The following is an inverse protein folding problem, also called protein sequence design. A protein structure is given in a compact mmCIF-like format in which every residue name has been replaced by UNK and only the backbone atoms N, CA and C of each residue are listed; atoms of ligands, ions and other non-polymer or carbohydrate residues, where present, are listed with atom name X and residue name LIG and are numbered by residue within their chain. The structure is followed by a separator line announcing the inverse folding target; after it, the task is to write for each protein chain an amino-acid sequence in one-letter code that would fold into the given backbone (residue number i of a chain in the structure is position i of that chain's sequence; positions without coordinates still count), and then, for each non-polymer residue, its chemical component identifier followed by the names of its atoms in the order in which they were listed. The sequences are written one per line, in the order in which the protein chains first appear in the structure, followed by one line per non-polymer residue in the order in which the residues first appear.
data_IF_465584304602
#
_entry.id   IF_465584304602
#
_cell.length_a   1.000
_cell.length_b   1.000
_cell.length_c   1.000
_cell.angle_alpha   90.00
_cell.angle_beta   90.00
_cell.angle_gamma   90.00
#
_symmetry.space_group_name_H-M   'P 1'
#
loop_
_entity.id
_entity.type
_entity.pdbx_description
1 polymer ?
#
# COMPACT_ATOMS: atom_id res chain seq x y z
N UNK A 1 -9.34 -16.38 0.65
CA UNK A 1 -11.01 -16.27 1.63
C UNK A 1 -11.74 -15.78 0.78
N UNK A 2 -12.11 -14.11 0.50
CA UNK A 2 -12.76 -13.17 -0.56
C UNK A 2 -13.58 -14.30 -1.87
N UNK A 3 -12.59 -14.56 -2.76
CA UNK A 3 -12.73 -15.36 -3.84
C UNK A 3 -13.22 -16.40 -3.20
N UNK A 4 -13.14 -17.54 -2.18
CA UNK A 4 -13.50 -18.33 -1.46
C UNK A 4 -15.13 -18.51 -1.71
N UNK A 5 -15.24 -17.44 -0.99
CA UNK A 5 -17.03 -16.41 -0.71
C UNK A 5 -17.41 -16.51 -1.93
N UNK A 6 -16.77 -15.67 -2.64
CA UNK A 6 -18.04 -15.30 -4.06
C UNK A 6 -17.94 -16.67 -4.45
N UNK A 7 -16.91 -18.06 -4.54
CA UNK A 7 -17.57 -19.53 -5.41
C UNK A 7 -18.27 -19.89 -4.60
N UNK A 8 -18.89 -19.74 -3.02
CA UNK A 8 -19.36 -20.59 -2.67
C UNK A 8 -20.85 -20.04 -1.90
N UNK A 9 -21.22 -18.70 -3.51
CA UNK A 9 -22.22 -17.88 -3.49
C UNK A 9 -22.99 -17.17 -2.12
N UNK A 10 -21.52 -16.91 -1.30
CA UNK A 10 -22.21 -16.10 0.67
C UNK A 10 -22.18 -14.47 -0.03
N UNK A 11 -21.34 -14.28 -1.27
CA UNK A 11 -20.98 -12.96 -2.15
C UNK A 11 -21.36 -12.82 -3.14
N UNK A 12 -22.32 -11.80 -3.58
CA UNK A 12 -22.02 -11.12 -4.87
C UNK A 12 -20.84 -10.71 -5.10
N UNK A 13 -21.25 -10.87 -6.46
CA UNK A 13 -19.85 -10.39 -7.90
C UNK A 13 -19.50 -9.01 -7.90
N UNK A 14 -20.67 -8.39 -7.41
CA UNK A 14 -20.47 -6.59 -7.13
C UNK A 14 -19.33 -6.14 -5.88
N UNK A 15 -20.36 -7.06 -4.48
CA UNK A 15 -19.56 -7.02 -3.35
C UNK A 15 -17.89 -7.46 -3.32
N UNK A 16 -17.62 -8.33 -4.24
CA UNK A 16 -16.32 -8.82 -4.46
C UNK A 16 -15.67 -8.25 -5.05
N UNK A 17 -15.76 -7.35 -6.02
CA UNK A 17 -14.82 -6.19 -6.76
C UNK A 17 -15.34 -5.12 -5.89
N UNK A 18 -16.07 -4.68 -5.17
CA UNK A 18 -15.47 -3.46 -3.65
C UNK A 18 -14.74 -4.01 -2.80
N UNK A 19 -14.88 -5.38 -2.05
CA UNK A 19 -13.56 -5.97 -1.26
C UNK A 19 -12.56 -5.81 -2.41
N UNK A 20 -12.57 -6.32 -3.02
CA UNK A 20 -10.94 -6.23 -3.90
C UNK A 20 -10.43 -5.05 -4.61
N UNK A 21 -10.80 -3.83 -4.65
CA UNK A 21 -10.35 -2.50 -4.70
C UNK A 21 -10.10 -2.19 -3.04
N UNK A 22 -11.06 -2.65 -1.97
CA UNK A 22 -10.77 -1.82 -0.83
C UNK A 22 -9.81 -2.49 -0.38
N UNK A 23 -9.39 -4.11 -0.38
CA UNK A 23 -8.18 -4.33 0.14
C UNK A 23 -6.92 -4.35 -0.65
N UNK A 24 -6.88 -3.90 -2.13
CA UNK A 24 -5.59 -3.22 -2.88
C UNK A 24 -5.38 -1.87 -2.56
N UNK A 25 -6.46 -0.75 -2.44
CA UNK A 25 -5.97 0.34 -1.92
C UNK A 25 -5.85 0.28 -0.19
N UNK A 26 -6.57 -0.87 0.51
CA UNK A 26 -5.88 -0.67 1.81
C UNK A 26 -4.15 -1.41 1.72
N UNK A 27 -3.80 -1.77 0.91
CA UNK A 27 -2.45 -2.54 1.00
C UNK A 27 -1.43 -2.04 0.37
N UNK A 28 -1.74 -1.52 -1.14
CA UNK A 28 -0.38 -1.11 -1.78
C UNK A 28 -0.62 0.92 -1.47
N UNK A 29 -1.73 1.47 -1.28
CA UNK A 29 -1.30 2.59 -0.35
C UNK A 29 -0.36 3.00 0.74
N UNK A 30 -0.73 2.29 1.98
CA UNK A 30 0.28 2.30 3.08
C UNK A 30 1.61 2.07 2.33
N UNK A 31 1.85 1.10 1.53
CA UNK A 31 2.55 0.08 1.17
C UNK A 31 4.10 1.28 0.54
N UNK A 32 3.25 2.10 -0.21
CA UNK A 32 4.29 3.15 -0.49
C UNK A 32 4.56 3.93 0.35
N UNK A 33 4.20 4.45 1.84
CA UNK A 33 4.32 4.83 2.80
C UNK A 33 5.33 5.00 3.74
N UNK A 34 6.15 3.28 3.62
CA UNK A 34 6.93 2.88 4.13
C UNK A 34 8.27 2.46 3.68
N UNK A 35 9.12 2.48 4.35
CA UNK A 35 10.52 2.31 3.39
C UNK A 35 10.75 1.08 2.78
N UNK A 36 9.96 0.41 3.61
CA UNK A 36 9.92 -1.41 3.64
C UNK A 36 8.66 -1.81 2.75
N UNK A 37 7.58 -1.37 2.35
CA UNK A 37 6.51 -1.55 1.95
C UNK A 37 6.13 -1.67 -0.06
N UNK A 38 7.76 -0.67 -0.34
CA UNK A 38 7.64 -1.10 -1.76
C UNK A 38 9.02 -2.22 -1.68
N UNK A 39 9.04 -3.02 -2.52
CA UNK A 39 10.05 -4.08 -2.58
C UNK A 39 10.99 -3.58 -3.27
N UNK A 40 11.16 -2.34 -4.57
CA UNK A 40 12.11 -1.53 -4.94
C UNK A 40 12.61 -1.11 -4.11
N UNK A 41 12.56 -0.41 -2.44
CA UNK A 41 13.31 0.51 -1.51
C UNK A 41 14.14 -0.81 -0.88
N UNK A 42 13.18 -2.25 -0.63
CA UNK A 42 13.92 -3.25 -0.17
C UNK A 42 15.02 -3.48 -0.92
N UNK A 43 14.84 -3.73 -2.24
CA UNK A 43 16.25 -4.17 -3.31
C UNK A 43 17.26 -3.25 -3.08
N UNK A 44 16.66 -1.70 -2.79
CA UNK A 44 18.00 -0.52 -2.47
C UNK A 44 18.39 -0.74 -1.11
N UNK A 45 18.14 -1.43 -0.38
CA UNK A 45 18.40 -1.39 1.12
C UNK A 45 19.37 -2.80 0.46
N UNK A 46 18.88 -3.76 0.26
CA UNK A 46 20.37 -4.95 0.25
C UNK A 46 20.74 -4.55 -0.82
N UNK A 47 20.92 -3.76 -2.29
CA UNK A 47 21.74 -3.37 -2.95
C UNK A 47 22.96 -2.92 -2.29
N UNK A 48 24.36 -3.42 -3.08
CA UNK A 48 25.55 -2.55 -2.74
C UNK A 48 25.52 -0.70 -2.93
N UNK A 49 24.07 -0.07 -3.71
CA UNK A 49 24.49 0.77 -3.43
C UNK A 49 23.53 1.62 -2.57
N UNK A 50 23.16 1.20 -1.53
CA UNK A 50 22.86 1.85 0.01
C UNK A 50 23.95 2.66 0.62
N UNK A 51 24.93 1.58 1.13
CA UNK A 51 25.68 2.55 1.42
C UNK A 51 26.75 3.17 0.71
N UNK A 52 26.42 3.60 -0.49
CA UNK A 52 27.36 4.76 -1.31
C UNK A 52 26.56 5.24 -1.39
N UNK A 53 25.06 5.77 -1.69
CA UNK A 53 24.04 7.04 -1.10
C UNK A 53 23.65 7.02 0.04
N UNK A 54 24.61 6.40 1.18
CA UNK A 54 24.50 6.90 2.77
C UNK A 54 22.97 6.84 2.54
N UNK A 55 21.68 5.78 2.16
CA UNK A 55 20.43 5.29 2.52
C UNK A 55 20.40 5.04 3.74
N UNK A 56 20.35 5.79 5.02
CA UNK A 56 19.74 4.88 6.06
C UNK A 56 18.10 4.62 6.34
N UNK A 57 17.60 3.89 6.98
CA UNK A 57 16.10 3.51 7.39
C UNK A 57 16.01 4.78 7.82
N UNK A 58 15.75 5.49 8.71
CA UNK A 58 15.53 6.27 9.84
C UNK A 58 15.32 7.79 8.24
N UNK A 59 16.17 7.85 7.27
CA UNK A 59 16.28 8.87 6.08
C UNK A 59 15.46 8.03 5.26
N UNK A 60 15.24 7.28 5.09
CA UNK A 60 13.79 6.84 3.93
C UNK A 60 12.60 6.89 5.07
N UNK A 61 12.36 6.95 6.61
CA UNK A 61 11.45 6.76 7.06
C UNK A 61 11.17 8.45 7.08
N UNK A 62 11.39 9.74 7.16
CA UNK A 62 11.34 10.68 6.70
C UNK A 62 11.04 11.28 5.22
N UNK A 63 11.97 10.33 4.35
CA UNK A 63 11.49 10.66 2.63
C UNK A 63 9.75 10.03 2.49
N UNK A 64 9.30 9.11 3.35
CA UNK A 64 8.04 8.50 3.42
C UNK A 64 7.53 9.35 3.56
N UNK A 65 7.33 10.04 4.77
CA UNK A 65 6.44 10.36 5.98
C UNK A 65 5.36 11.45 5.14
N UNK A 66 5.91 12.51 3.90
CA UNK A 66 4.85 13.19 3.61
C UNK A 66 3.91 12.57 2.61
N UNK A 67 4.74 11.29 1.86
CA UNK A 67 3.66 10.63 1.37
C UNK A 67 2.62 9.36 1.76
N UNK A 68 3.02 9.71 3.49
CA UNK A 68 1.94 8.53 4.78
C UNK A 68 0.75 9.78 4.24
N UNK A 69 1.53 11.32 4.88
CA UNK A 69 -0.16 12.50 4.83
C UNK A 69 -0.57 12.21 3.99
N UNK A 70 -0.06 12.79 2.82
CA UNK A 70 -1.04 12.51 1.57
C UNK A 70 -1.73 11.47 1.02
N UNK A 71 -1.38 10.22 1.22
CA UNK A 71 -1.89 9.26 0.42
C UNK A 71 -3.02 9.08 1.08
N UNK A 72 -3.02 8.87 2.85
CA UNK A 72 -4.20 8.71 3.71
C UNK A 72 -4.96 9.76 3.73
N UNK A 73 -5.19 10.91 3.35
CA UNK A 73 -6.06 11.78 3.20
C UNK A 73 -6.41 11.91 1.96
N UNK A 74 -5.70 11.35 0.85
CA UNK A 74 -6.68 11.23 -0.55
C UNK A 74 -7.83 9.92 -0.61
N UNK A 75 -6.41 8.74 0.30
CA UNK A 75 -7.32 7.26 0.31
C UNK A 75 -8.69 7.63 1.14
N UNK A 76 -8.70 8.09 2.34
CA UNK A 76 -9.76 8.29 3.47
C UNK A 76 -10.51 8.92 2.25
N UNK A 77 -10.26 10.45 1.79
CA UNK A 77 -11.60 11.06 0.49
C UNK A 77 -12.03 10.38 -0.22
N UNK A 78 -11.10 9.19 -1.31
CA UNK A 78 -11.51 8.45 -2.01
C UNK A 78 -12.41 7.54 -1.67
N UNK A 79 -12.42 7.10 -0.18
CA UNK A 79 -13.17 6.25 0.59
C UNK A 79 -14.67 6.91 0.84
N UNK A 80 -14.46 8.12 0.94
CA UNK A 80 -15.98 8.89 1.90
C UNK A 80 -16.76 8.92 0.44
N UNK A 81 -15.81 9.44 0.14
CA UNK A 81 -16.86 10.04 -1.33
C UNK A 81 -16.93 9.07 -3.02
N UNK A 82 -16.27 8.29 -3.36
CA UNK A 82 -16.55 7.84 -4.27
C UNK A 82 -16.28 5.99 -4.52
N UNK A 83 -16.24 5.61 -3.16
CA UNK A 83 -17.07 4.03 -3.06
C UNK A 83 -17.95 4.09 -1.87
#
# INVERSE_FOLDING_TARGET
EVKTALDNGVITRAEFDQLAVAINTGTNLPSVATPNGQAAFLFLLTSALAPLIRLSYGRMVVMAFPYTVVLTAVGLVAVIYTL
#
